data_IF_991598964899
#
_entry.id   IF_991598964899
#
_cell.length_a   1.000
_cell.length_b   1.000
_cell.length_c   1.000
_cell.angle_alpha   90.00
_cell.angle_beta   90.00
_cell.angle_gamma   90.00
#
_symmetry.space_group_name_H-M   'P 1'
#
loop_
_entity.id
_entity.type
_entity.pdbx_description
1 polymer ?
#
# COMPACT_ATOMS: atom_id res chain seq x y z
N UNK A 1 -2.03 -18.76 -1.18
CA UNK A 1 -2.48 -17.48 -1.97
C UNK A 1 -1.98 -15.78 -2.10
N UNK A 2 -1.58 -15.55 -0.46
CA UNK A 2 -0.71 -14.31 -0.22
C UNK A 2 0.68 -14.28 -1.33
N UNK A 3 1.20 -15.48 -1.21
CA UNK A 3 2.58 -16.03 -2.32
C UNK A 3 2.38 -15.49 -3.61
N UNK A 4 1.12 -16.34 -3.85
CA UNK A 4 0.31 -16.10 -5.54
C UNK A 4 0.34 -14.94 -5.49
N UNK A 5 -0.20 -13.85 -4.97
CA UNK A 5 -0.70 -12.63 -5.23
C UNK A 5 1.24 -11.73 -4.92
N UNK A 6 1.88 -12.33 -4.07
CA UNK A 6 3.27 -11.62 -4.03
C UNK A 6 4.16 -11.64 -6.27
N UNK A 7 3.58 -12.96 -5.97
CA UNK A 7 4.39 -13.62 -7.17
C UNK A 7 3.77 -12.98 -8.45
N UNK A 8 2.33 -12.33 -8.71
CA UNK A 8 2.17 -11.58 -9.72
C UNK A 8 2.60 -10.26 -9.36
N UNK A 9 2.40 -9.72 -8.62
CA UNK A 9 2.72 -8.39 -8.33
C UNK A 9 4.13 -8.09 -8.89
N UNK A 10 4.69 -9.01 -8.35
CA UNK A 10 6.34 -9.32 -8.77
C UNK A 10 6.31 -9.17 -10.48
N UNK A 11 5.48 -9.62 -11.25
CA UNK A 11 5.45 -9.88 -12.68
C UNK A 11 5.39 -8.58 -13.10
N UNK A 12 4.69 -7.35 -12.78
CA UNK A 12 4.50 -6.28 -13.09
C UNK A 12 5.14 -5.08 -13.67
N UNK A 13 6.04 -5.56 -13.07
CA UNK A 13 7.31 -4.72 -13.67
C UNK A 13 8.55 -5.67 -14.79
N UNK A 14 8.10 -6.63 -14.88
CA UNK A 14 9.19 -7.08 -15.65
C UNK A 14 8.81 -7.95 -16.60
N UNK A 15 8.03 -7.40 -17.68
CA UNK A 15 7.21 -7.55 -19.04
C UNK A 15 7.13 -9.21 -19.29
N UNK A 16 6.53 -9.72 -18.19
CA UNK A 16 6.51 -11.21 -18.47
C UNK A 16 5.05 -12.12 -19.20
N UNK A 17 4.92 -12.61 -19.64
CA UNK A 17 3.96 -13.34 -20.39
C UNK A 17 2.54 -13.91 -19.52
N UNK A 18 2.64 -13.58 -17.67
CA UNK A 18 1.80 -14.01 -17.15
C UNK A 18 0.40 -12.83 -17.59
N UNK A 19 0.58 -11.62 -17.74
CA UNK A 19 -0.05 -10.51 -18.39
C UNK A 19 -0.60 -10.78 -19.52
N UNK A 20 -0.06 -11.48 -20.80
CA UNK A 20 0.10 -11.54 -22.25
C UNK A 20 -0.15 -10.38 -22.62
N UNK A 21 -0.54 -10.58 -23.61
CA UNK A 21 -0.42 -9.03 -24.14
C UNK A 21 -1.15 -7.50 -23.58
N UNK A 22 -1.31 -7.77 -22.31
CA UNK A 22 -1.35 -6.59 -21.73
C UNK A 22 -0.74 -5.74 -21.23
N UNK A 23 0.50 -6.51 -20.86
CA UNK A 23 2.00 -5.60 -20.37
C UNK A 23 3.16 -6.00 -21.01
N UNK A 24 3.22 -4.95 -22.78
CA UNK A 24 3.84 -4.79 -23.51
C UNK A 24 4.78 -3.66 -23.61
N UNK A 25 5.88 -3.63 -24.52
CA UNK A 25 6.71 -2.64 -24.81
C UNK A 25 5.64 -1.54 -25.60
N UNK A 26 4.90 -1.81 -26.51
CA UNK A 26 4.08 -1.14 -27.24
C UNK A 26 2.78 -0.10 -26.33
N UNK A 27 2.27 -0.90 -25.30
CA UNK A 27 1.58 -0.23 -25.06
C UNK A 27 1.47 0.39 -23.42
N UNK A 28 2.93 0.44 -23.18
CA UNK A 28 3.57 1.14 -22.35
C UNK A 28 4.33 2.60 -22.27
N UNK A 29 3.73 3.09 -21.06
CA UNK A 29 4.83 4.64 -21.08
C UNK A 29 5.73 4.39 -20.16
N UNK A 30 7.09 5.16 -20.57
CA UNK A 30 7.69 5.38 -19.40
C UNK A 30 7.40 6.87 -18.60
N UNK A 31 7.55 6.12 -16.94
CA UNK A 31 7.29 7.91 -15.98
C UNK A 31 8.15 6.95 -14.96
N UNK A 32 8.84 8.68 -14.21
CA UNK A 32 8.99 8.22 -13.12
C UNK A 32 7.96 8.75 -11.88
N UNK A 33 8.09 7.68 -10.34
CA UNK A 33 7.34 8.09 -9.22
C UNK A 33 6.78 10.08 -9.17
N UNK A 34 7.82 10.83 -9.81
CA UNK A 34 7.21 12.15 -9.20
C UNK A 34 6.46 12.72 -10.74
N UNK A 35 6.35 12.38 -11.64
CA UNK A 35 5.62 12.43 -13.08
C UNK A 35 3.86 11.89 -12.66
N UNK A 36 3.86 10.79 -11.75
CA UNK A 36 2.49 9.71 -11.65
C UNK A 36 2.13 10.14 -10.04
N UNK A 37 2.62 10.87 -9.35
CA UNK A 37 2.10 11.13 -7.94
C UNK A 37 2.94 12.52 -7.38
N UNK A 38 1.99 13.45 -6.29
CA UNK A 38 2.93 14.46 -5.70
C UNK A 38 2.96 13.90 -4.05
N UNK A 39 3.65 14.29 -3.60
CA UNK A 39 3.88 14.29 -2.00
C UNK A 39 3.25 15.06 -1.80
N UNK A 40 1.82 14.91 -0.46
CA UNK A 40 1.25 15.73 0.11
C UNK A 40 1.43 16.65 1.59
N UNK A 41 1.61 17.84 1.54
CA UNK A 41 2.44 18.83 2.05
C UNK A 41 1.33 18.64 3.65
N UNK A 42 0.47 18.32 3.53
CA UNK A 42 -1.01 18.82 4.33
C UNK A 42 -0.49 18.87 5.78
N UNK A 43 -0.60 18.96 6.45
CA UNK A 43 -0.54 18.82 7.97
C UNK A 43 -1.49 19.52 9.16
N UNK A 44 -1.68 19.17 10.39
CA UNK A 44 -2.10 19.83 11.09
C UNK A 44 -1.11 20.01 12.71
N UNK A 45 -1.24 20.85 13.58
CA UNK A 45 -0.27 21.35 14.28
C UNK A 45 -1.26 20.89 15.63
N UNK A 46 -2.50 20.55 15.55
CA UNK A 46 -3.28 20.07 16.56
C UNK A 46 -4.21 19.18 16.03
N UNK A 47 -3.58 17.39 15.94
CA UNK A 47 -4.31 16.46 15.76
C UNK A 47 -5.58 16.21 16.37
N UNK A 48 -5.60 16.60 17.57
CA UNK A 48 -7.22 16.26 18.51
C UNK A 48 -8.28 17.13 17.70
N UNK A 49 -7.93 18.59 17.72
CA UNK A 49 -8.75 19.41 16.82
C UNK A 49 -9.09 19.63 15.15
N UNK A 50 -8.58 18.63 14.77
CA UNK A 50 -8.55 18.67 13.01
C UNK A 50 -9.70 18.19 12.50
N UNK A 51 -10.91 17.46 13.70
CA UNK A 51 -11.80 16.98 12.80
C UNK A 51 -12.19 15.43 12.33
N UNK A 52 -10.44 14.66 12.50
CA UNK A 52 -10.36 13.19 12.09
C UNK A 52 -10.17 12.78 13.28
N UNK A 53 -10.83 11.69 13.27
CA UNK A 53 -10.68 10.40 14.58
C UNK A 53 -9.68 9.49 14.25
N UNK A 54 -9.15 9.56 13.21
CA UNK A 54 -8.26 8.48 12.61
C UNK A 54 -7.03 8.78 12.65
N UNK A 55 -6.26 7.67 13.61
CA UNK A 55 -4.59 8.08 12.90
C UNK A 55 -3.71 7.02 12.72
N UNK A 56 -3.22 7.02 11.68
CA UNK A 56 -2.12 6.00 11.12
C UNK A 56 -0.70 6.04 11.35
N UNK A 57 -0.27 4.87 12.45
CA UNK A 57 1.21 4.82 12.79
C UNK A 57 2.29 4.51 12.13
N UNK A 58 3.21 3.92 12.69
CA UNK A 58 3.30 3.13 11.36
C UNK A 58 3.64 2.02 11.77
N UNK A 59 3.15 1.59 13.20
CA UNK A 59 2.76 0.12 13.55
C UNK A 59 1.28 -0.43 12.88
N UNK A 60 0.33 0.46 12.09
CA UNK A 60 -0.68 0.14 11.73
C UNK A 60 -0.50 -0.16 10.10
N UNK A 61 0.99 -0.47 9.75
CA UNK A 61 1.13 -0.78 8.50
C UNK A 61 1.53 -2.13 8.66
N UNK A 62 0.79 -3.07 7.95
CA UNK A 62 1.36 -4.78 7.71
C UNK A 62 2.03 -4.69 6.36
N UNK A 63 3.26 -5.41 6.43
CA UNK A 63 3.98 -5.61 5.38
C UNK A 63 3.43 -5.99 4.33
N UNK A 64 3.22 -6.18 3.11
CA UNK A 64 2.44 -6.83 1.87
C UNK A 64 0.97 -6.55 1.83
N UNK A 65 0.55 -5.89 2.77
CA UNK A 65 -0.96 -5.82 2.52
C UNK A 65 -1.18 -4.46 2.56
N UNK A 66 -1.94 -4.17 1.03
CA UNK A 66 -2.06 -3.40 -0.26
C UNK A 66 -2.98 -2.42 0.62
N UNK A 67 -3.91 -2.53 1.79
CA UNK A 67 -4.90 -1.36 2.43
C UNK A 67 -4.67 -1.33 3.81
N UNK A 68 -4.28 -0.14 4.16
CA UNK A 68 -4.76 0.39 5.77
C UNK A 68 -5.71 -0.75 6.44
N UNK A 69 -5.56 -1.35 7.06
CA UNK A 69 -6.69 -2.10 7.99
C UNK A 69 -6.82 -1.46 9.43
N UNK A 70 -5.60 -1.00 10.29
CA UNK A 70 -5.51 -0.80 11.47
C UNK A 70 -5.41 0.81 11.35
N UNK A 71 -5.71 1.31 12.22
CA UNK A 71 -5.94 2.58 12.81
C UNK A 71 -6.11 2.67 14.47
N UNK A 72 -5.55 3.99 14.69
CA UNK A 72 -5.49 4.68 16.26
C UNK A 72 -6.40 5.59 16.04
N UNK A 73 -7.02 6.27 17.80
CA UNK A 73 -7.48 7.38 17.98
C UNK A 73 -6.26 8.60 17.73
N UNK A 74 -7.34 9.86 17.54
CA UNK A 74 -6.39 11.16 17.42
C UNK A 74 -6.10 11.33 19.22
N UNK A 75 -6.85 11.32 19.87
CA UNK A 75 -7.24 11.76 20.96
C UNK A 75 -5.73 12.05 22.02
N UNK A 76 -4.80 11.25 21.87
CA UNK A 76 -3.78 11.80 22.43
C UNK A 76 -2.57 12.06 21.53
N UNK A 77 -2.62 12.61 20.70
CA UNK A 77 -1.66 13.14 19.69
C UNK A 77 -1.67 14.56 20.14
N UNK A 78 -0.20 15.08 20.56
CA UNK A 78 0.09 16.65 21.12
C UNK A 78 1.58 16.87 20.10
N UNK A 79 1.43 16.80 18.94
CA UNK A 79 2.65 16.54 18.12
C UNK A 79 1.91 16.94 16.63
N UNK A 80 2.59 18.23 15.93
CA UNK A 80 2.42 18.08 14.40
C UNK A 80 2.00 16.49 13.60
N UNK A 81 1.17 16.53 13.34
CA UNK A 81 1.05 15.23 12.36
C UNK A 81 0.70 15.80 11.03
N UNK A 82 0.65 14.58 9.80
CA UNK A 82 0.45 14.84 8.37
C UNK A 82 -0.88 14.36 8.31
N UNK A 83 -1.40 14.92 7.21
CA UNK A 83 -3.21 15.03 6.90
C UNK A 83 -3.07 13.91 5.51
N UNK A 84 -3.83 12.38 5.41
CA UNK A 84 -3.79 12.10 4.21
C UNK A 84 -5.43 11.93 3.87
N UNK A 85 -5.98 11.80 2.95
CA UNK A 85 -7.42 11.39 2.77
C UNK A 85 -7.61 10.09 1.89
N UNK A 86 -8.94 9.56 1.62
CA UNK A 86 -9.20 8.73 0.90
C UNK A 86 -8.56 8.83 -0.35
N UNK A 87 -7.71 7.14 -0.60
CA UNK A 87 -7.16 7.54 -2.10
C UNK A 87 -5.72 7.68 -1.85
N UNK A 88 -5.44 8.25 -0.74
CA UNK A 88 -3.86 8.66 -0.79
C UNK A 88 -2.84 7.12 -0.43
N UNK A 89 -2.23 7.25 -1.31
CA UNK A 89 -0.93 5.80 -1.51
C UNK A 89 0.10 6.78 0.06
N UNK A 90 0.47 5.44 0.54
CA UNK A 90 1.07 6.22 2.33
C UNK A 90 2.06 4.93 2.10
N UNK A 91 3.34 5.84 2.22
CA UNK A 91 4.72 4.64 2.51
C UNK A 91 5.59 5.04 3.71
N UNK A 92 5.51 3.98 4.67
CA UNK A 92 6.49 4.46 5.32
C UNK A 92 7.42 4.91 5.39
N UNK A 93 8.24 5.61 5.80
CA UNK A 93 9.70 6.02 5.09
C UNK A 93 11.30 5.70 6.08
N UNK A 94 10.70 5.29 7.18
CA UNK A 94 11.55 4.71 8.35
C UNK A 94 11.44 3.17 8.67
N UNK A 95 12.52 3.02 8.46
CA UNK A 95 13.01 1.80 8.22
C UNK A 95 12.25 0.95 7.33
N UNK A 96 12.54 1.37 6.02
CA UNK A 96 12.06 1.04 4.84
C UNK A 96 12.37 -1.01 4.62
N UNK A 97 13.17 -1.37 4.85
CA UNK A 97 13.46 -2.64 5.02
C UNK A 97 11.90 -3.57 5.74
N UNK A 98 11.51 -3.07 6.03
CA UNK A 98 10.36 -3.41 6.45
C UNK A 98 8.75 -3.21 5.53
N UNK A 99 9.02 -2.75 4.54
CA UNK A 99 8.31 -3.18 3.44
C UNK A 99 7.05 -2.45 3.70
N UNK A 100 6.51 -1.54 3.74
CA UNK A 100 5.59 -0.57 4.34
C UNK A 100 4.72 0.11 3.68
N UNK A 101 4.16 -0.06 2.94
CA UNK A 101 3.53 0.81 1.69
C UNK A 101 1.66 -0.03 1.59
N UNK A 102 1.28 1.52 1.64
CA UNK A 102 -0.68 0.95 1.70
C UNK A 102 -1.37 1.75 1.07
N UNK A 103 -2.48 1.35 0.66
CA UNK A 103 -3.44 2.37 0.20
C UNK A 103 -4.19 2.93 1.12
N UNK A 104 -4.49 3.88 1.88
CA UNK A 104 -6.07 4.40 2.86
C UNK A 104 -7.22 4.39 2.36
N UNK A 105 -8.20 4.10 2.51
CA UNK A 105 -9.39 3.77 2.22
C UNK A 105 -10.35 5.31 3.32
N UNK A 106 -9.84 5.71 3.62
CA UNK A 106 -10.62 6.72 4.61
C UNK A 106 -9.55 8.31 4.95
N UNK A 107 -10.23 9.10 5.52
CA UNK A 107 -9.63 10.15 5.89
C UNK A 107 -8.73 9.78 6.81
N UNK A 108 -7.16 10.18 7.41
CA UNK A 108 -6.96 10.34 8.53
C UNK A 108 -5.89 11.26 8.87
N UNK A 109 -5.12 11.10 10.40
CA UNK A 109 -3.73 11.88 10.56
C UNK A 109 -3.13 10.68 10.34
N UNK A 110 -1.75 10.79 9.66
CA UNK A 110 -0.64 10.23 9.95
C UNK A 110 0.71 11.00 9.98
N UNK A 111 1.19 9.59 10.83
CA UNK A 111 2.77 9.84 11.23
C UNK A 111 3.49 10.71 10.39
N UNK A 112 4.93 11.41 10.92
CA UNK A 112 5.14 12.55 10.55
C UNK A 112 6.58 11.72 9.47
N UNK A 113 6.49 9.93 9.58
CA UNK A 113 7.33 8.98 9.14
C UNK A 113 7.02 8.72 8.34
N UNK A 114 5.81 9.18 7.79
CA UNK A 114 5.00 8.47 6.29
C UNK A 114 5.13 9.95 5.39
N UNK A 115 5.38 9.30 4.13
CA UNK A 115 4.63 9.83 2.92
C UNK A 115 3.66 10.00 2.24
N UNK A 116 2.78 10.93 1.94
CA UNK A 116 1.54 10.94 1.68
C UNK A 116 1.57 11.20 -0.02
N UNK A 117 1.21 10.10 -0.36
CA UNK A 117 0.78 10.52 -1.86
C UNK A 117 -0.02 10.63 -3.06
N UNK A 118 -0.05 11.36 -3.63
CA UNK A 118 -1.38 11.56 -4.39
C UNK A 118 -1.23 11.74 -5.59
N UNK A 119 -2.04 10.66 -6.57
CA UNK A 119 -1.73 10.57 -7.70
C UNK A 119 -2.39 11.06 -8.85
N UNK A 120 -1.67 11.71 -10.00
CA UNK A 120 -2.39 11.86 -10.95
C UNK A 120 -3.25 10.72 -11.49
N UNK A 121 -4.59 10.93 -11.58
CA UNK A 121 -5.55 9.86 -12.05
C UNK A 121 -5.43 9.87 -13.27
N UNK A 122 -5.09 11.13 -13.74
CA UNK A 122 -5.14 11.05 -15.54
C UNK A 122 -4.11 9.95 -16.40
N UNK A 123 -3.33 9.47 -15.16
CA UNK A 123 -2.13 8.20 -15.69
C UNK A 123 -2.03 7.17 -15.06
N UNK A 124 -1.93 6.98 -13.61
CA UNK A 124 -2.30 6.22 -12.52
C UNK A 124 -3.39 5.71 -11.56
N UNK A 125 -3.43 4.86 -11.76
CA UNK A 125 -4.80 4.29 -10.45
C UNK A 125 -3.93 4.78 -9.66
N UNK A 126 -4.58 4.87 -7.80
CA UNK A 126 -4.14 4.45 -6.90
C UNK A 126 -3.26 3.26 -6.41
N UNK A 127 -4.67 2.50 -6.60
CA UNK A 127 -4.53 1.16 -6.47
C UNK A 127 -3.70 0.72 -7.46
N UNK A 128 -3.24 0.72 -8.68
CA UNK A 128 -2.50 0.34 -9.26
C UNK A 128 -0.90 0.64 -9.05
N UNK A 129 -1.12 1.70 -8.70
CA UNK A 129 0.26 2.34 -7.80
C UNK A 129 0.96 1.49 -6.74
N UNK A 130 -0.17 0.90 -5.68
CA UNK A 130 0.57 0.08 -4.49
C UNK A 130 0.53 -0.96 -4.86
N UNK A 131 0.19 -1.46 -5.77
CA UNK A 131 0.82 -2.41 -6.36
C UNK A 131 1.97 -2.38 -7.50
N UNK A 132 2.42 -1.63 -7.88
CA UNK A 132 3.79 -1.40 -8.08
C UNK A 132 5.04 -1.24 -6.77
N UNK A 133 4.41 0.07 -6.14
CA UNK A 133 5.06 -0.26 -4.58
C UNK A 133 5.53 -1.31 -4.09
N UNK A 134 4.92 -2.42 -4.45
CA UNK A 134 5.20 -3.55 -3.50
C UNK A 134 5.70 -4.87 -4.35
N UNK A 135 6.39 -3.93 -5.34
CA UNK A 135 7.30 -5.17 -6.24
C UNK A 135 8.06 -5.16 -5.08
N UNK A 136 9.41 -6.45 -5.43
CA UNK A 136 10.92 -6.31 -4.70
C UNK A 136 11.88 -5.79 -5.41
N UNK A 137 11.76 -5.10 -7.24
CA UNK A 137 12.34 -4.38 -7.35
C UNK A 137 12.20 -2.47 -7.01
N UNK A 138 10.84 -2.04 -7.10
CA UNK A 138 11.06 -1.20 -5.82
C UNK A 138 11.50 -1.15 -4.73
N UNK A 139 11.25 -2.30 -3.88
CA UNK A 139 11.59 -2.16 -2.19
C UNK A 139 13.01 -2.10 -2.43
N UNK A 140 13.70 -2.81 -3.46
CA UNK A 140 15.05 -2.57 -3.34
C UNK A 140 15.52 -1.70 -3.72
N UNK A 141 14.87 -0.87 -4.90
CA UNK A 141 15.33 0.58 -4.80
C UNK A 141 15.30 1.54 -4.08
N UNK A 142 14.13 1.74 -3.25
CA UNK A 142 13.70 2.51 -1.85
C UNK A 142 14.45 2.32 -0.62
N UNK A 143 15.21 0.84 -0.29
CA UNK A 143 15.75 0.32 0.73
C UNK A 143 17.50 0.76 0.32
N UNK A 144 17.93 0.77 -1.09
CA UNK A 144 19.14 1.48 -1.27
C UNK A 144 19.20 2.65 -0.89
N UNK A 145 17.89 3.46 -1.01
CA UNK A 145 18.13 5.31 -1.35
C UNK A 145 17.82 5.56 0.26
N UNK A 146 17.29 4.55 1.48
CA UNK A 146 17.67 4.92 2.65
C UNK A 146 18.67 5.45 3.30
N UNK A 147 19.15 6.40 3.92
CA UNK A 147 20.01 6.86 4.05
C UNK A 147 19.59 7.21 5.86
N UNK A 148 20.76 7.35 6.81
CA UNK A 148 20.95 7.48 8.04
C UNK A 148 21.46 6.15 8.69
N UNK A 149 21.81 6.38 10.34
CA UNK A 149 22.86 5.77 10.85
C UNK A 149 22.12 4.89 11.64
N UNK A 150 21.00 4.99 12.24
CA UNK A 150 20.07 4.05 13.44
C UNK A 150 18.54 4.04 12.98
N UNK A 151 18.20 4.72 11.91
CA UNK A 151 16.81 4.93 11.89
C UNK A 151 16.98 5.34 10.24
N UNK A 152 17.08 4.54 9.18
CA UNK A 152 17.47 5.06 8.09
C UNK A 152 15.81 5.17 7.24
N UNK A 153 15.69 6.36 6.60
CA UNK A 153 14.85 7.00 6.41
C UNK A 153 15.00 6.83 4.63
N UNK A 154 14.22 7.13 3.61
CA UNK A 154 14.13 7.26 2.70
C UNK A 154 13.60 9.00 2.33
N UNK A 155 13.63 9.82 1.29
CA UNK A 155 13.21 11.02 1.43
C UNK A 155 12.24 10.60 0.10
N UNK A 156 11.48 11.71 -0.06
CA UNK A 156 10.63 12.05 -1.38
C UNK A 156 11.55 12.12 -2.51
N UNK A 157 12.08 13.19 -2.27
CA UNK A 157 13.29 13.13 -3.76
C UNK A 157 13.67 12.27 -4.71
N UNK A 158 13.97 11.23 -3.28
CA UNK A 158 14.98 10.25 -3.74
C UNK A 158 14.09 8.97 -3.72
N UNK A 159 12.80 8.96 -3.80
CA UNK A 159 11.45 7.86 -3.79
C UNK A 159 10.93 8.40 -5.70
N UNK A 160 11.11 9.46 -5.88
CA UNK A 160 10.50 10.39 -6.90
C UNK A 160 11.13 10.33 -8.39
N UNK A 161 12.39 9.80 -8.56
CA UNK A 161 13.37 9.16 -9.53
C UNK A 161 13.20 7.79 -10.06
N UNK A 162 12.64 7.38 -9.07
CA UNK A 162 12.74 5.57 -9.89
C UNK A 162 11.45 5.79 -10.83
N UNK A 163 12.17 5.25 -12.19
CA UNK A 163 11.19 5.10 -13.50
C UNK A 163 10.60 3.85 -13.14
N UNK A 164 9.52 3.65 -14.20
CA UNK A 164 9.22 2.15 -14.48
C UNK A 164 7.95 2.43 -15.99
N UNK A 165 7.56 1.51 -16.31
CA UNK A 165 6.83 1.52 -17.96
C UNK A 165 5.30 0.82 -16.93
N UNK A 166 4.51 1.87 -17.24
CA UNK A 166 3.04 1.63 -17.01
C UNK A 166 1.79 1.55 -18.14
N UNK A 167 1.36 0.70 -18.50
CA UNK A 167 0.34 0.85 -19.32
C UNK A 167 -0.95 2.22 -19.49
N UNK A 168 -1.37 2.58 -20.27
CA UNK A 168 -2.78 3.00 -20.15
C UNK A 168 -3.74 2.48 -19.02
N UNK A 169 -4.96 3.59 -18.63
CA UNK A 169 -5.58 3.45 -17.80
C UNK A 169 -6.95 2.02 -18.05
N UNK A 170 -6.95 2.12 -18.92
CA UNK A 170 -8.11 1.14 -19.26
C UNK A 170 -7.34 -0.90 -19.56
N UNK A 171 -5.66 -0.48 -19.53
CA UNK A 171 -5.04 -2.08 -19.07
C UNK A 171 -4.85 -1.87 -18.03
N UNK A 172 -4.68 -1.03 -17.30
CA UNK A 172 -4.65 -0.67 -15.62
C UNK A 172 -5.57 -1.37 -15.13
N UNK A 173 -7.25 -0.61 -15.07
CA UNK A 173 -8.21 -1.31 -15.16
C UNK A 173 -8.31 -2.87 -14.99
N UNK A 174 -8.17 -3.58 -16.00
CA UNK A 174 -7.72 -4.76 -16.46
C UNK A 174 -7.18 -5.78 -15.28
N UNK A 175 -5.94 -5.16 -14.97
CA UNK A 175 -5.28 -5.93 -14.32
C UNK A 175 -5.76 -5.40 -12.79
N UNK A 176 -6.00 -4.50 -12.58
CA UNK A 176 -6.71 -4.61 -10.90
C UNK A 176 -7.75 -5.38 -10.80
N UNK A 177 -8.87 -6.01 -12.04
CA UNK A 177 -9.90 -6.67 -11.85
C UNK A 177 -9.72 -7.91 -11.30
N UNK A 178 -8.34 -8.61 -11.84
CA UNK A 178 -7.84 -9.62 -11.72
C UNK A 178 -7.21 -9.57 -10.10
N UNK A 179 -6.64 -8.34 -9.75
CA UNK A 179 -6.40 -8.67 -8.30
C UNK A 179 -7.09 -8.85 -7.20
N UNK A 180 -8.75 -7.74 -7.85
CA UNK A 180 -9.43 -7.56 -6.78
C UNK A 180 -10.38 -9.00 -6.67
N UNK A 181 -9.90 -9.68 -7.72
CA UNK A 181 -10.92 -10.94 -7.60
C UNK A 181 -9.60 -11.68 -6.84
N UNK A 182 -8.38 -12.11 -7.13
CA UNK A 182 -7.44 -12.61 -5.83
C UNK A 182 -8.27 -12.12 -4.64
N UNK A 183 -8.15 -10.85 -4.19
CA UNK A 183 -8.56 -10.57 -3.13
C UNK A 183 -9.70 -10.93 -2.06
N UNK A 184 -10.53 -11.00 -3.16
CA UNK A 184 -12.06 -11.39 -2.82
C UNK A 184 -11.60 -13.31 -2.08
N UNK A 185 -11.42 -13.83 -2.88
CA UNK A 185 -10.87 -15.09 -2.83
C UNK A 185 -10.29 -15.09 -1.31
N UNK A 186 -9.23 -14.19 -1.18
CA UNK A 186 -8.23 -14.63 0.40
C UNK A 186 -8.80 -14.18 1.09
N UNK A 187 -10.33 -13.15 0.80
CA UNK A 187 -11.02 -12.95 1.54
C UNK A 187 -12.20 -14.05 2.71
N UNK A 188 -12.49 -14.73 1.32
CA UNK A 188 -13.43 -15.68 1.76
C UNK A 188 -12.94 -17.02 2.27
N UNK A 189 -11.90 -17.38 1.91
CA UNK A 189 -10.63 -18.26 2.55
C UNK A 189 -10.42 -17.74 3.71
N UNK A 190 -9.84 -16.51 3.99
CA UNK A 190 -9.63 -16.54 5.57
C UNK A 190 -11.34 -16.32 6.55
N UNK A 191 -12.47 -16.21 5.96
CA UNK A 191 -13.40 -16.56 6.82
C UNK A 191 -14.26 -17.94 7.14
N UNK A 192 -14.07 -18.24 5.92
CA UNK A 192 -14.37 -20.02 5.89
C UNK A 192 -13.13 -20.65 6.71
N UNK A 193 -12.19 -20.48 7.01
CA UNK A 193 -11.17 -20.79 8.06
C UNK A 193 -11.18 -20.78 9.86
N UNK A 194 -12.15 -19.07 9.66
CA UNK A 194 -12.43 -18.54 11.23
C UNK A 194 -13.56 -19.50 11.46
N UNK A 195 -14.18 -19.66 10.55
CA UNK A 195 -15.87 -20.60 10.87
C UNK A 195 -15.52 -22.09 11.32
N UNK A 196 -14.67 -22.26 10.68
CA UNK A 196 -14.28 -23.83 11.04
C UNK A 196 -13.97 -23.98 12.25
N UNK A 197 -12.48 -22.96 12.54
CA UNK A 197 -12.17 -23.33 13.84
C UNK A 197 -13.08 -23.02 14.75
N UNK A 198 -13.70 -22.09 14.84
CA UNK A 198 -15.31 -21.59 15.83
C UNK A 198 -15.72 -23.27 15.52
N UNK A 199 -16.62 -23.99 14.96
CA UNK A 199 -16.89 -24.93 14.46
C UNK A 199 -16.22 -25.98 15.30
N UNK A 200 -15.28 -26.03 14.66
CA UNK A 200 -14.54 -27.43 15.71
C UNK A 200 -14.57 -27.22 16.60
N UNK A 201 -13.88 -25.81 17.70
CA UNK A 201 -14.34 -25.94 19.35
C UNK A 201 -15.36 -25.89 19.60
N UNK A 202 -16.32 -25.88 18.70
CA UNK A 202 -17.89 -26.02 19.54
C UNK A 202 -18.12 -27.12 19.37
N UNK A 203 -18.01 -28.25 18.90
CA UNK A 203 -17.71 -29.82 18.78
C UNK A 203 -17.23 -30.25 19.42
N UNK A 204 -15.55 -29.13 20.19
CA UNK A 204 -14.87 -30.03 20.60
C UNK A 204 -15.66 -29.92 22.52
N UNK A 205 -16.14 -28.78 22.64
CA UNK A 205 -16.50 -28.52 23.91
C UNK A 205 -18.00 -29.14 24.03
N UNK A 206 -18.69 -29.63 23.10
CA UNK A 206 -20.05 -30.43 23.03
C UNK A 206 -19.82 -31.95 23.63
N UNK A 207 -18.50 -32.29 23.36
CA UNK A 207 -18.18 -33.51 22.88
C UNK A 207 -17.07 -33.95 24.52
N UNK A 208 -16.83 -32.86 25.16
CA UNK A 208 -15.74 -33.14 25.95
C UNK A 208 -15.87 -32.78 26.85
N UNK A 209 -17.02 -31.72 27.20
CA UNK A 209 -17.70 -31.12 28.61
C UNK A 209 -19.11 -31.98 28.97
#
# INVERSE_FOLDING_TARGET
LKALRKSLINKLTKQKPEFGTLLTKSNCGEYSIGELAVEVPDRTDNPQNSGIEKFIGLDDFESGELTIQKFSSTEKLVSAMKLCKQGDVLFARRNTYLKRASLTNFDAVCSGDVIVMRVNEKIILPKFLILIMNTDEFWEFAISNAAGTMSKRVKWRDLATYTLEIPDLKIQSKILEVFNQLENAILQLKLQKTTLKHLKQKLLNEILG
#
